data_IF_005856601656
#
_entry.id   IF_005856601656
#
_cell.length_a   1.000
_cell.length_b   1.000
_cell.length_c   1.000
_cell.angle_alpha   90.00
_cell.angle_beta   90.00
_cell.angle_gamma   90.00
#
_symmetry.space_group_name_H-M   'P 1'
#
loop_
_entity.id
_entity.type
_entity.pdbx_description
1 polymer ?
#
# COMPACT_ATOMS: atom_id res chain seq x y z
N UNK A 1 -35.18 -13.70 10.38
CA UNK A 1 -34.40 -13.25 9.02
C UNK A 1 -33.07 -12.32 9.04
N UNK A 2 -31.52 -12.74 9.25
CA UNK A 2 -30.93 -11.82 9.24
C UNK A 2 -30.93 -10.79 8.21
N UNK A 3 -30.74 -9.49 8.61
CA UNK A 3 -30.96 -8.79 7.01
C UNK A 3 -29.56 -8.88 6.54
N UNK A 4 -29.53 -9.19 5.28
CA UNK A 4 -28.56 -9.01 4.68
C UNK A 4 -27.92 -7.48 3.93
N UNK A 5 -26.67 -7.68 4.12
CA UNK A 5 -26.00 -6.11 4.03
C UNK A 5 -26.51 -5.10 2.80
N UNK A 6 -26.84 -4.18 2.48
CA UNK A 6 -26.76 -3.65 1.18
C UNK A 6 -25.17 -4.18 0.71
N UNK A 7 -24.68 -4.09 -0.31
CA UNK A 7 -23.74 -3.91 -0.68
C UNK A 7 -23.32 -3.23 -2.52
N UNK A 8 -22.63 -1.79 -2.59
CA UNK A 8 -22.57 -1.13 -4.03
C UNK A 8 -21.35 -1.52 -4.12
N UNK A 9 -20.75 -1.89 -5.18
CA UNK A 9 -19.98 -2.14 -6.06
C UNK A 9 -19.23 -1.01 -6.71
N UNK A 10 -18.28 0.12 -7.27
CA UNK A 10 -17.79 0.86 -7.85
C UNK A 10 -16.54 1.35 -8.12
N UNK A 11 -16.17 1.36 -9.64
CA UNK A 11 -14.73 1.55 -10.02
C UNK A 11 -14.17 2.81 -9.93
N UNK A 12 -13.51 3.57 -9.43
CA UNK A 12 -13.17 4.62 -9.41
C UNK A 12 -11.78 5.50 -10.14
N UNK A 13 -11.69 6.52 -10.79
CA UNK A 13 -10.10 6.38 -11.36
C UNK A 13 -9.48 8.47 -10.84
N UNK A 14 -10.17 8.62 -9.96
CA UNK A 14 -10.06 9.80 -9.58
C UNK A 14 -10.61 9.87 -8.13
N UNK A 15 -9.98 10.58 -6.87
CA UNK A 15 -10.53 10.71 -5.56
C UNK A 15 -11.59 11.77 -5.57
N UNK A 16 -11.32 12.55 -6.91
CA UNK A 16 -12.78 13.63 -6.57
C UNK A 16 -14.01 13.54 -6.85
N UNK A 17 -14.59 12.14 -7.27
CA UNK A 17 -15.49 10.86 -6.97
C UNK A 17 -15.93 10.58 -6.35
N UNK A 18 -14.55 10.30 -4.71
CA UNK A 18 -14.76 9.35 -3.53
C UNK A 18 -15.73 10.50 -2.98
N UNK A 19 -15.57 11.47 -2.67
CA UNK A 19 -16.55 12.43 -1.52
C UNK A 19 -17.69 12.54 -1.89
N UNK A 20 -18.46 12.15 -3.22
CA UNK A 20 -19.39 12.59 -3.76
C UNK A 20 -20.59 11.05 -3.68
N UNK A 21 -19.76 9.94 -2.74
CA UNK A 21 -20.20 8.95 -2.92
C UNK A 21 -20.13 8.26 -1.22
N UNK A 22 -19.31 8.98 -0.63
CA UNK A 22 -19.19 8.83 0.57
C UNK A 22 -19.67 10.25 1.47
N UNK A 23 -20.85 9.42 2.45
CA UNK A 23 -21.41 10.51 3.25
C UNK A 23 -22.11 10.17 4.72
N UNK A 24 -22.22 10.47 5.86
CA UNK A 24 -23.00 9.57 6.81
C UNK A 24 -21.66 9.92 8.43
N UNK A 25 -22.72 10.10 9.57
CA UNK A 25 -21.98 9.51 10.64
C UNK A 25 -21.82 7.84 10.79
N UNK A 26 -21.42 7.38 11.61
CA UNK A 26 -21.28 5.97 11.64
C UNK A 26 -20.43 4.99 10.53
N UNK A 27 -19.82 5.86 9.59
CA UNK A 27 -19.04 5.32 8.42
C UNK A 27 -17.32 4.90 8.98
N UNK A 28 -17.21 4.06 8.82
CA UNK A 28 -15.75 3.75 8.80
C UNK A 28 -15.43 3.61 7.12
N UNK A 29 -14.47 4.57 6.81
CA UNK A 29 -13.46 4.39 5.27
C UNK A 29 -12.09 3.56 5.76
N UNK A 30 -11.95 2.57 5.07
CA UNK A 30 -10.69 1.49 4.95
C UNK A 30 -9.80 1.76 3.42
N UNK A 31 -9.02 2.60 3.51
CA UNK A 31 -7.85 2.57 2.46
C UNK A 31 -6.81 1.74 2.53
N UNK A 32 -6.86 0.68 1.66
CA UNK A 32 -5.62 -0.02 1.20
C UNK A 32 -4.59 1.25 1.01
N UNK A 33 -2.86 0.66 1.34
CA UNK A 33 -1.98 1.86 1.24
C UNK A 33 -1.31 2.22 -0.62
N UNK A 34 -0.90 0.86 -0.72
CA UNK A 34 0.15 0.84 -1.83
C UNK A 34 -1.13 0.76 -3.65
N UNK A 35 -0.83 1.33 -4.40
CA UNK A 35 -1.95 1.59 -5.09
C UNK A 35 -3.13 2.30 -5.05
N UNK A 36 -3.64 2.66 -3.60
CA UNK A 36 -4.33 3.42 -3.21
C UNK A 36 -3.91 5.27 -3.14
N UNK A 37 -3.56 4.96 -2.06
CA UNK A 37 -2.76 6.50 -1.09
C UNK A 37 -1.17 6.37 -2.11
N UNK A 38 -0.16 5.29 -1.91
CA UNK A 38 1.01 5.69 -2.01
C UNK A 38 1.35 4.85 -3.42
N UNK A 39 2.33 5.72 -3.78
CA UNK A 39 2.97 4.64 -5.06
C UNK A 39 4.77 5.67 -4.79
N UNK A 40 5.31 4.43 -5.64
CA UNK A 40 6.95 4.30 -5.36
C UNK A 40 7.53 5.57 -6.11
N UNK A 41 7.79 6.56 -6.17
CA UNK A 41 8.53 7.65 -7.02
C UNK A 41 9.59 6.99 -8.13
N UNK A 42 9.68 5.65 -7.82
CA UNK A 42 10.90 5.33 -9.13
C UNK A 42 10.38 4.59 -9.94
N UNK A 43 10.31 4.37 -11.08
CA UNK A 43 9.60 3.76 -12.14
C UNK A 43 9.87 2.30 -11.89
N UNK A 44 11.21 2.06 -11.72
CA UNK A 44 11.48 0.50 -11.61
C UNK A 44 10.55 -0.01 -10.48
N UNK A 45 10.19 0.40 -9.48
CA UNK A 45 9.11 0.06 -8.34
C UNK A 45 7.84 0.27 -8.56
N UNK A 46 7.28 0.47 -9.93
CA UNK A 46 5.68 0.68 -10.34
C UNK A 46 5.33 -0.38 -10.28
N UNK A 47 3.63 -1.21 -10.49
CA UNK A 47 3.51 -1.98 -11.09
C UNK A 47 3.50 -3.17 -12.17
N UNK A 48 3.81 -2.06 -13.28
CA UNK A 48 3.96 -2.28 -13.96
C UNK A 48 5.44 -2.63 -14.28
N UNK A 49 6.51 -3.05 -13.96
CA UNK A 49 7.95 -3.14 -14.33
C UNK A 49 7.88 -4.44 -12.87
N UNK A 50 6.68 -4.82 -12.44
CA UNK A 50 7.20 -6.05 -11.35
C UNK A 50 7.87 -6.92 -12.14
N UNK A 51 7.25 -7.47 -13.06
CA UNK A 51 7.95 -8.69 -13.97
C UNK A 51 9.48 -8.50 -13.74
N UNK A 52 9.95 -7.28 -14.47
CA UNK A 52 11.28 -7.18 -13.89
C UNK A 52 12.15 -6.79 -12.94
N UNK A 53 11.41 -6.46 -11.73
CA UNK A 53 11.62 -6.71 -10.44
C UNK A 53 12.14 -8.36 -10.02
N UNK A 54 11.19 -9.02 -10.13
CA UNK A 54 10.84 -10.47 -9.76
C UNK A 54 11.86 -11.45 -10.57
N UNK A 55 12.48 -11.31 -11.94
CA UNK A 55 13.51 -11.61 -12.20
C UNK A 55 14.56 -11.36 -12.48
N UNK A 56 15.28 -9.80 -11.20
CA UNK A 56 16.02 -9.17 -11.09
C UNK A 56 16.38 -10.41 -9.86
N UNK A 57 15.34 -10.28 -9.29
CA UNK A 57 15.69 -10.84 -6.97
C UNK A 57 15.74 -12.06 -7.42
N UNK A 58 14.86 -13.12 -8.56
CA UNK A 58 15.40 -14.31 -8.92
C UNK A 58 16.57 -14.47 -9.55
N UNK A 59 17.13 -13.90 -10.08
CA UNK A 59 18.89 -14.08 -10.73
C UNK A 59 19.31 -14.08 -9.29
N UNK A 60 19.47 -13.15 -8.25
CA UNK A 60 19.82 -12.94 -7.00
C UNK A 60 19.81 -14.27 -6.31
N UNK A 61 18.94 -14.60 -6.27
CA UNK A 61 18.33 -16.17 -5.29
C UNK A 61 19.26 -17.17 -6.13
N UNK A 62 18.95 -17.14 -7.24
CA UNK A 62 19.62 -18.09 -7.78
C UNK A 62 21.51 -18.27 -7.96
N UNK A 63 21.96 -16.96 -7.88
CA UNK A 63 23.52 -16.79 -7.60
C UNK A 63 23.85 -16.75 -6.63
N UNK A 64 22.99 -15.95 -5.60
CA UNK A 64 23.64 -15.79 -3.90
C UNK A 64 22.64 -16.08 -2.95
N UNK A 65 21.78 -16.88 -3.08
CA UNK A 65 20.65 -17.34 -2.70
C UNK A 65 19.48 -16.34 -1.95
N UNK A 66 19.01 -16.81 -0.53
CA UNK A 66 17.19 -16.35 -0.30
C UNK A 66 18.03 -15.33 0.24
N UNK A 67 18.99 -14.82 1.32
CA UNK A 67 19.69 -14.31 1.98
C UNK A 67 19.59 -13.25 1.45
N UNK A 68 20.55 -13.09 0.63
CA UNK A 68 20.85 -12.49 -0.46
C UNK A 68 20.08 -11.34 -0.99
N UNK A 69 18.93 -12.16 -1.95
CA UNK A 69 17.59 -11.87 -2.11
C UNK A 69 17.02 -10.58 -1.13
N UNK A 70 17.06 -11.22 0.10
CA UNK A 70 16.48 -10.34 1.20
C UNK A 70 16.80 -9.26 1.83
N UNK A 71 18.04 -9.20 1.22
CA UNK A 71 19.35 -7.68 1.92
C UNK A 71 19.11 -7.26 0.77
N UNK A 72 19.22 -7.50 -0.69
CA UNK A 72 19.03 -6.76 -1.64
C UNK A 72 17.75 -6.10 -1.95
N UNK A 73 16.58 -6.48 -1.55
CA UNK A 73 15.21 -6.51 -1.66
C UNK A 73 15.01 -5.23 -0.85
N UNK A 74 15.36 -5.60 0.70
CA UNK A 74 15.60 -4.73 1.29
C UNK A 74 16.10 -3.77 1.47
N UNK A 75 16.98 -3.34 0.80
CA UNK A 75 17.39 -2.47 0.62
C UNK A 75 17.43 -1.47 -0.19
N UNK A 76 16.51 -1.37 -1.25
CA UNK A 76 15.66 -1.39 -2.14
C UNK A 76 14.87 -0.53 -1.32
N UNK A 77 13.88 -1.36 -0.77
CA UNK A 77 12.84 -0.78 0.20
C UNK A 77 13.28 -0.18 1.24
N UNK A 78 14.32 0.34 1.58
CA UNK A 78 14.82 0.86 2.23
C UNK A 78 15.61 2.03 2.36
N UNK A 79 15.42 3.03 0.91
CA UNK A 79 16.49 3.71 0.61
C UNK A 79 15.20 4.26 -1.03
N UNK A 80 13.91 3.67 -1.18
CA UNK A 80 13.45 4.11 -2.32
C UNK A 80 12.33 5.57 -1.13
N UNK A 81 11.83 6.00 -2.50
CA UNK A 81 10.44 7.61 -1.81
C UNK A 81 9.22 7.16 -2.12
N UNK A 82 8.76 7.61 -1.46
CA UNK A 82 7.25 7.57 -1.91
C UNK A 82 6.77 8.70 -2.50
N UNK A 83 5.34 8.72 -3.42
CA UNK A 83 4.85 10.10 -3.87
C UNK A 83 3.62 9.48 -3.03
N UNK A 84 2.66 10.63 -3.11
CA UNK A 84 1.15 10.53 -3.29
C UNK A 84 0.59 10.01 -4.76
N UNK A 85 -0.37 8.99 -4.76
CA UNK A 85 -0.75 8.63 -5.69
C UNK A 85 -1.63 9.68 -6.72
N UNK A 86 -2.33 10.64 -5.98
CA UNK A 86 -3.18 11.78 -6.40
C UNK A 86 -2.83 13.02 -5.14
N UNK A 87 -2.37 14.33 -5.43
CA UNK A 87 -2.06 14.98 -4.28
C UNK A 87 -3.23 15.16 -3.65
N UNK A 88 -4.10 15.72 -4.39
CA UNK A 88 -5.95 15.76 -4.03
C UNK A 88 -6.26 14.78 -2.65
N UNK A 89 -5.71 13.92 -2.58
CA UNK A 89 -6.38 12.53 -1.62
C UNK A 89 -6.53 13.57 -0.29
N UNK A 90 -5.18 14.39 0.13
CA UNK A 90 -5.21 14.54 1.11
C UNK A 90 -6.47 15.35 1.83
N UNK A 91 -7.04 16.15 0.70
CA UNK A 91 -8.21 17.08 1.08
C UNK A 91 -9.42 16.74 0.85
N UNK A 92 -9.25 15.00 0.38
CA UNK A 92 -10.32 14.71 0.43
C UNK A 92 -10.45 13.92 1.79
N UNK A 93 -9.27 13.25 2.06
CA UNK A 93 -9.08 12.50 3.12
C UNK A 93 -9.47 13.48 5.05
N UNK A 94 -9.11 14.68 4.73
CA UNK A 94 -9.66 15.86 5.97
C UNK A 94 -11.10 15.78 5.72
N UNK A 95 -11.83 15.89 4.31
CA UNK A 95 -13.01 16.67 4.29
C UNK A 95 -13.85 14.84 5.14
N UNK A 96 -13.82 13.67 4.63
CA UNK A 96 -14.12 12.75 5.04
C UNK A 96 -14.62 12.67 6.85
N UNK A 97 -12.77 12.89 7.30
CA UNK A 97 -13.17 12.73 8.99
C UNK A 97 -14.11 14.01 9.17
N UNK A 98 -13.46 15.44 8.64
CA UNK A 98 -14.39 16.49 9.14
C UNK A 98 -16.32 16.29 8.69
N UNK A 99 -16.41 15.07 8.21
CA UNK A 99 -17.75 15.38 8.37
C UNK A 99 -18.46 13.86 9.26
N UNK A 100 -17.43 13.27 10.03
CA UNK A 100 -17.78 12.38 10.97
C UNK A 100 -17.11 11.06 10.91
N UNK A 101 -16.41 11.01 9.53
CA UNK A 101 -16.37 9.34 9.20
C UNK A 101 -15.32 9.00 10.10
N UNK A 102 -14.91 7.70 10.23
CA UNK A 102 -13.27 7.25 10.98
C UNK A 102 -12.84 6.48 9.55
N UNK A 103 -11.65 6.95 9.73
CA UNK A 103 -10.71 6.73 8.96
C UNK A 103 -9.44 5.65 8.88
N UNK A 104 -9.18 4.75 8.35
CA UNK A 104 -8.00 3.56 9.16
C UNK A 104 -7.62 3.79 7.62
N UNK A 105 -6.29 2.57 7.26
CA UNK A 105 -5.51 1.91 6.60
C UNK A 105 -5.91 0.95 6.89
N UNK A 106 -5.50 -0.29 5.58
CA UNK A 106 -5.09 -1.73 5.69
C UNK A 106 -4.50 -2.15 4.68
N UNK A 107 -3.19 -2.53 5.01
CA UNK A 107 -1.94 -3.14 4.09
C UNK A 107 -2.19 -4.57 4.16
N UNK A 108 -1.76 -5.63 2.67
CA UNK A 108 -0.69 -6.63 3.20
C UNK A 108 0.21 -6.78 3.30
N UNK A 109 1.00 -5.75 3.53
CA UNK A 109 2.68 -5.33 4.48
C UNK A 109 2.70 -6.29 6.09
N UNK A 110 3.49 -6.44 5.36
CA UNK A 110 4.21 -7.17 7.28
C UNK A 110 6.07 -7.07 7.09
N UNK A 111 6.10 -7.68 8.58
CA UNK A 111 7.61 -7.42 9.13
C UNK A 111 8.83 -8.06 7.81
N UNK A 112 8.56 -7.08 7.05
CA UNK A 112 10.01 -8.26 5.63
C UNK A 112 11.24 -7.59 5.51
N UNK A 113 11.54 -6.37 6.53
CA UNK A 113 12.65 -6.15 6.04
C UNK A 113 13.92 -6.12 6.71
N UNK A 114 14.92 -6.43 6.80
CA UNK A 114 16.08 -6.59 7.79
C UNK A 114 16.75 -5.85 8.15
N UNK A 115 16.85 -4.21 7.85
CA UNK A 115 17.43 -2.81 7.55
C UNK A 115 16.53 -2.11 9.20
N UNK A 116 15.39 -2.17 8.66
CA UNK A 116 14.18 -1.22 9.50
C UNK A 116 12.91 -2.06 10.00
N UNK A 117 12.51 -1.12 10.78
CA UNK A 117 10.75 -1.08 10.95
C UNK A 117 9.94 -0.80 9.75
N UNK A 118 9.50 -1.66 8.82
CA UNK A 118 9.09 -1.67 7.79
C UNK A 118 7.80 -1.07 7.73
N UNK A 119 6.95 -1.18 9.49
CA UNK A 119 5.37 -0.95 9.81
C UNK A 119 5.56 -0.06 10.56
N UNK A 120 6.84 0.64 11.06
CA UNK A 120 6.48 2.14 11.50
C UNK A 120 7.17 3.12 10.69
N UNK A 121 7.85 2.44 9.56
CA UNK A 121 8.07 3.28 8.65
C UNK A 121 7.28 3.99 7.33
N UNK A 122 6.05 3.03 7.25
CA UNK A 122 5.09 3.09 6.54
C UNK A 122 4.09 4.38 7.33
N UNK A 123 4.04 4.06 8.45
CA UNK A 123 3.06 5.07 9.16
C UNK A 123 3.79 6.34 9.12
N UNK A 124 4.77 6.58 9.54
CA UNK A 124 5.79 7.96 9.60
C UNK A 124 5.77 8.54 8.14
N UNK A 125 5.93 7.80 6.84
CA UNK A 125 5.29 8.21 5.56
C UNK A 125 4.13 8.86 5.37
N UNK A 126 3.13 8.29 5.66
CA UNK A 126 1.70 8.84 5.99
C UNK A 126 1.49 9.75 6.51
N UNK A 127 2.20 9.70 7.96
CA UNK A 127 2.44 11.04 8.79
C UNK A 127 2.58 12.18 7.79
N UNK A 128 3.80 12.42 7.08
CA UNK A 128 4.48 13.01 6.47
C UNK A 128 4.05 13.44 5.16
N UNK A 129 3.20 12.98 4.86
CA UNK A 129 2.20 13.41 3.56
C UNK A 129 0.68 14.14 4.11
N UNK A 130 0.59 14.39 5.59
CA UNK A 130 -0.65 14.56 6.25
C UNK A 130 -1.90 13.86 6.66
N UNK A 131 -1.73 12.26 6.73
CA UNK A 131 -2.34 11.54 6.53
C UNK A 131 -1.89 10.46 7.95
N UNK A 132 -3.51 10.96 8.99
CA UNK A 132 -3.53 10.90 10.53
C UNK A 132 -4.46 9.99 10.75
N UNK A 133 -4.47 8.31 10.62
CA UNK A 133 -5.53 7.76 10.69
C UNK A 133 -6.38 7.45 12.10
N UNK A 134 -7.33 6.68 12.05
CA UNK A 134 -8.16 6.57 13.51
C UNK A 134 -7.70 5.64 14.63
N UNK A 135 -6.82 5.98 15.49
CA UNK A 135 -6.20 4.89 15.75
C UNK A 135 -6.34 4.04 17.48
N UNK A 136 -7.83 4.05 17.55
CA UNK A 136 -8.18 3.50 18.77
C UNK A 136 -7.72 2.06 19.10
N UNK A 137 -7.67 1.34 18.21
CA UNK A 137 -6.30 0.46 19.11
C UNK A 137 -4.79 0.49 19.01
N UNK A 138 -4.35 0.14 19.21
CA UNK A 138 -2.73 -0.47 19.10
C UNK A 138 -2.24 -2.16 19.57
N UNK A 139 -1.49 -2.24 18.44
CA UNK A 139 -1.02 -3.66 19.03
C UNK A 139 -1.67 -4.81 18.14
N UNK A 140 -1.55 -6.53 18.81
CA UNK A 140 -1.66 -7.57 17.44
C UNK A 140 -3.10 -7.82 17.41
N UNK A 141 -3.65 -7.63 16.57
CA UNK A 141 -4.86 -8.69 16.12
C UNK A 141 -4.56 -10.04 16.12
N UNK A 142 -5.13 -10.71 16.95
CA UNK A 142 -5.00 -12.22 16.81
C UNK A 142 -6.22 -12.83 16.32
N UNK A 143 -6.30 -13.67 15.22
CA UNK A 143 -6.76 -14.39 13.93
C UNK A 143 -6.85 -15.43 14.63
N UNK A 144 -5.48 -16.32 15.12
CA UNK A 144 -5.21 -18.14 15.10
C UNK A 144 -4.19 -17.86 16.32
N UNK A 145 -4.10 -19.47 16.43
CA UNK A 145 -2.71 -19.48 17.39
C UNK A 145 -1.76 -20.14 16.68
N UNK A 146 -1.48 -19.84 15.01
CA UNK A 146 -0.57 -19.99 14.78
C UNK A 146 0.23 -19.55 14.76
N UNK A 147 1.63 -20.30 14.78
CA UNK A 147 3.07 -19.71 15.02
C UNK A 147 3.57 -18.64 13.93
N UNK A 148 2.82 -17.97 13.55
CA UNK A 148 3.32 -16.88 12.32
C UNK A 148 2.73 -15.18 12.98
N UNK A 149 3.80 -14.20 12.02
CA UNK A 149 3.06 -12.89 12.35
C UNK A 149 1.85 -12.71 12.50
N UNK A 150 0.82 -12.41 13.55
CA UNK A 150 0.10 -11.93 13.67
C UNK A 150 -0.30 -10.51 12.68
N UNK A 151 -1.63 -10.13 12.50
CA UNK A 151 -1.44 -8.77 11.97
C UNK A 151 -1.45 -7.92 13.37
N UNK A 152 -0.98 -6.51 12.96
CA UNK A 152 -0.73 -5.42 13.94
C UNK A 152 -1.46 -3.99 13.39
N UNK A 153 -1.70 -3.29 14.70
CA UNK A 153 -2.00 -2.23 14.65
C UNK A 153 -1.30 -0.88 14.90
N UNK A 154 -1.11 0.21 14.08
CA UNK A 154 -0.14 1.12 14.53
C UNK A 154 -0.62 1.94 14.00
N UNK A 155 -1.34 2.98 15.04
CA UNK A 155 -2.09 4.66 14.80
C UNK A 155 -2.99 4.44 13.47
N UNK A 156 -3.65 3.55 13.67
CA UNK A 156 -4.57 3.66 12.65
C UNK A 156 -4.55 2.85 11.22
N UNK A 157 -3.21 2.37 11.48
CA UNK A 157 -2.89 1.26 9.81
C UNK A 157 -2.37 -0.09 10.52
N UNK A 158 -3.47 -0.45 9.40
CA UNK A 158 -3.41 -2.19 10.02
C UNK A 158 -2.21 -2.99 8.82
N UNK A 159 -1.79 -3.68 9.54
CA UNK A 159 -0.89 -4.09 9.03
C UNK A 159 -1.46 -6.09 8.54
N UNK A 160 -1.63 -5.97 7.98
CA UNK A 160 -2.73 -7.73 7.53
C UNK A 160 -1.60 -9.13 7.56
N UNK A 161 -0.25 -8.92 7.15
CA UNK A 161 0.76 -10.05 7.40
C UNK A 161 0.75 -11.02 6.78
N UNK A 162 -0.12 -10.82 5.00
CA UNK A 162 -0.39 -12.03 4.16
C UNK A 162 -2.23 -12.88 5.25
N UNK A 163 -2.46 -12.29 5.83
CA UNK A 163 -3.98 -12.50 6.15
C UNK A 163 -4.83 -12.16 4.74
N UNK A 164 -5.79 -12.62 4.51
CA UNK A 164 -6.80 -12.12 4.16
C UNK A 164 -7.54 -10.64 4.97
N UNK A 165 -7.44 -9.59 3.79
CA UNK A 165 -7.94 -8.31 4.59
C UNK A 165 -9.27 -7.87 5.19
N UNK A 166 -10.38 -9.05 4.87
CA UNK A 166 -11.99 -8.83 4.97
C UNK A 166 -11.69 -9.83 6.77
N UNK A 167 -10.90 -10.50 6.76
CA UNK A 167 -10.95 -11.51 7.85
C UNK A 167 -10.22 -10.49 8.95
N UNK A 168 -9.45 -9.52 8.42
CA UNK A 168 -8.30 -8.99 9.15
C UNK A 168 -9.44 -7.86 10.01
N UNK A 169 -9.64 -7.18 9.39
CA UNK A 169 -10.99 -6.25 9.12
C UNK A 169 -11.71 -6.83 10.29
N UNK A 170 -12.18 -7.81 10.11
CA UNK A 170 -13.52 -8.57 10.68
C UNK A 170 -13.00 -8.51 12.44
N UNK A 171 -11.73 -9.43 12.63
CA UNK A 171 -11.14 -9.51 13.83
C UNK A 171 -10.97 -8.18 14.23
N UNK A 172 -10.15 -7.19 13.70
CA UNK A 172 -10.09 -5.67 14.29
C UNK A 172 -11.21 -5.29 14.78
N UNK A 173 -12.67 -5.34 14.16
CA UNK A 173 -13.70 -4.64 14.58
C UNK A 173 -14.55 -5.47 15.82
N UNK A 174 -13.92 -6.86 15.91
CA UNK A 174 -14.78 -7.51 16.70
C UNK A 174 -14.37 -7.18 18.16
N UNK A 175 -12.60 -6.83 18.06
CA UNK A 175 -11.74 -6.70 19.19
C UNK A 175 -11.71 -5.20 19.66
N UNK A 176 -12.46 -4.48 18.41
CA UNK A 176 -12.76 -2.89 19.18
C UNK A 176 -14.37 -2.77 19.78
N UNK A 177 -15.05 -3.75 19.53
CA UNK A 177 -16.42 -3.72 19.86
C UNK A 177 -17.24 -2.71 19.17
N UNK A 178 -16.74 -2.06 17.94
CA UNK A 178 -16.96 -1.25 17.43
C UNK A 178 -17.80 -1.88 16.17
N UNK A 179 -18.99 -0.91 16.24
CA UNK A 179 -20.51 -1.00 15.47
C UNK A 179 -20.79 0.12 14.64
N UNK A 180 -20.24 -0.04 12.94
CA UNK A 180 -20.53 0.68 12.03
C UNK A 180 -21.63 0.67 11.56
N UNK A 181 -22.34 1.27 10.88
CA UNK A 181 -23.30 1.20 9.81
C UNK A 181 -23.47 0.93 8.77
N UNK A 182 -22.27 1.79 7.89
CA UNK A 182 -21.61 1.71 7.03
C UNK A 182 -19.83 1.49 6.63
N UNK A 183 -18.95 0.42 6.14
CA UNK A 183 -17.98 0.58 5.58
C UNK A 183 -17.67 0.80 4.72
N UNK A 184 -16.76 1.83 3.93
CA UNK A 184 -16.18 2.16 2.63
C UNK A 184 -15.03 1.37 2.58
N UNK A 185 -14.63 0.32 1.90
CA UNK A 185 -13.16 -0.14 1.52
C UNK A 185 -12.73 0.42 0.18
N UNK A 186 -11.28 1.00 -0.14
CA UNK A 186 -11.18 1.14 -1.31
C UNK A 186 -9.66 0.41 -1.55
N UNK A 187 -9.48 0.26 -2.46
CA UNK A 187 -8.24 -1.14 -2.44
C UNK A 187 -8.43 -1.39 -4.44
N UNK A 188 -6.90 -1.59 -4.77
CA UNK A 188 -6.59 -1.69 -6.46
C UNK A 188 -7.04 -3.08 -6.74
N UNK A 189 -7.00 -3.99 -5.77
CA UNK A 189 -6.93 -5.27 -5.99
C UNK A 189 -8.55 -5.97 -5.52
N UNK A 190 -9.53 -6.35 -6.59
CA UNK A 190 -11.21 -6.86 -6.55
C UNK A 190 -10.67 -7.79 -5.60
N UNK A 191 -9.36 -8.81 -5.24
CA UNK A 191 -9.81 -10.02 -4.46
C UNK A 191 -9.75 -9.41 -2.86
N UNK A 192 -9.20 -8.19 -2.60
CA UNK A 192 -9.41 -8.12 -1.45
C UNK A 192 -10.76 -7.20 -1.00
N UNK A 193 -11.28 -6.60 -2.30
CA UNK A 193 -12.75 -6.13 -1.75
C UNK A 193 -13.36 -7.55 -1.95
N UNK A 194 -13.66 -8.76 -2.58
CA UNK A 194 -14.16 -9.86 -2.07
C UNK A 194 -14.12 -10.26 -0.85
N UNK A 195 -12.85 -10.57 -0.80
CA UNK A 195 -12.53 -10.83 0.83
C UNK A 195 -13.05 -10.07 1.68
N UNK A 196 -13.64 -8.65 1.85
CA UNK A 196 -14.36 -8.18 2.84
C UNK A 196 -15.39 -8.19 2.46
N UNK A 197 -16.23 -8.15 1.42
CA UNK A 197 -17.81 -8.45 1.37
C UNK A 197 -17.85 -9.63 2.30
N UNK A 198 -17.13 -11.04 1.44
CA UNK A 198 -17.28 -12.58 2.44
C UNK A 198 -17.09 -12.46 3.90
N UNK A 199 -16.17 -11.54 4.32
CA UNK A 199 -16.51 -11.42 5.45
C UNK A 199 -17.17 -10.41 6.69
N UNK A 200 -17.65 -9.35 6.19
CA UNK A 200 -18.36 -8.62 6.62
C UNK A 200 -19.94 -8.63 6.19
N UNK A 201 -20.56 -9.13 4.79
CA UNK A 201 -21.68 -9.35 4.23
C UNK A 201 -22.83 -9.25 5.46
N UNK A 202 -22.31 -10.21 6.13
CA UNK A 202 -23.59 -10.16 7.72
C UNK A 202 -23.57 -9.59 8.81
N UNK A 203 -22.64 -8.58 9.23
CA UNK A 203 -22.20 -7.89 10.12
C UNK A 203 -22.63 -6.50 9.93
N UNK A 204 -22.53 -5.83 9.40
CA UNK A 204 -23.10 -4.18 9.16
C UNK A 204 -23.96 -4.28 7.81
N UNK A 205 -24.80 -3.04 8.15
CA UNK A 205 -26.19 -2.54 7.32
C UNK A 205 -25.74 -2.37 5.85
N UNK A 206 -23.80 -2.06 5.60
CA UNK A 206 -23.92 -1.53 4.38
C UNK A 206 -22.74 -1.67 4.32
N UNK A 207 -22.18 -1.76 2.79
CA UNK A 207 -20.70 -1.71 2.20
C UNK A 207 -20.67 -1.33 1.03
N UNK A 208 -19.83 -0.48 0.65
CA UNK A 208 -19.21 0.07 -0.44
C UNK A 208 -18.08 -0.02 -0.52
N UNK A 209 -17.88 -0.97 -2.16
CA UNK A 209 -16.55 -1.33 -2.40
C UNK A 209 -16.34 -0.70 -3.49
N UNK A 210 -15.06 0.15 -3.07
CA UNK A 210 -14.58 0.45 -4.58
C UNK A 210 -13.06 0.13 -4.96
N UNK A 211 -13.07 -0.48 -5.93
CA UNK A 211 -12.06 -0.49 -6.73
C UNK A 211 -11.18 0.61 -7.69
N UNK A 212 -10.43 0.65 -7.12
CA UNK A 212 -9.99 2.58 -7.31
C UNK A 212 -8.33 1.99 -8.51
N UNK A 213 -8.86 2.22 -9.68
CA UNK A 213 -7.16 2.47 -10.35
C UNK A 213 -6.78 4.08 -10.79
N UNK A 214 -5.58 3.92 -10.09
CA UNK A 214 -5.05 5.40 -11.10
C UNK A 214 -4.13 5.56 -12.44
N UNK A 215 -5.07 5.90 -13.44
CA UNK A 215 -4.59 5.94 -15.05
C UNK A 215 -3.37 6.99 -14.57
N UNK A 216 -2.24 6.40 -14.80
CA UNK A 216 -1.14 7.25 -14.93
C UNK A 216 -0.80 7.16 -16.67
N UNK A 217 -1.20 8.53 -17.65
CA UNK A 217 -0.29 8.69 -18.63
C UNK A 217 1.21 8.98 -18.22
N UNK A 218 1.80 8.58 -17.78
CA UNK A 218 3.50 8.66 -16.97
C UNK A 218 4.33 8.80 -18.48
N UNK A 219 4.71 9.23 -19.26
CA UNK A 219 5.79 8.58 -20.15
C UNK A 219 6.62 7.93 -19.96
N UNK A 220 6.74 6.60 -20.51
CA UNK A 220 7.65 5.36 -20.18
C UNK A 220 9.39 5.83 -20.64
N UNK A 221 9.49 6.86 -19.74
CA UNK A 221 11.47 6.66 -20.29
C UNK A 221 11.75 5.62 -20.69
N UNK A 222 12.69 5.30 -21.32
CA UNK A 222 13.36 3.94 -21.43
C UNK A 222 13.82 3.60 -20.13
N UNK A 223 12.95 2.94 -19.54
CA UNK A 223 13.61 2.38 -18.62
C UNK A 223 14.62 1.21 -18.11
N UNK A 224 14.32 0.34 -19.05
CA UNK A 224 15.77 -0.61 -19.50
C UNK A 224 17.35 -0.30 -19.05
N UNK A 225 17.81 0.62 -19.27
CA UNK A 225 18.86 1.59 -18.68
C UNK A 225 19.13 2.25 -17.52
N UNK A 226 17.73 2.45 -17.11
CA UNK A 226 17.84 3.19 -15.63
C UNK A 226 17.90 1.54 -15.16
N UNK A 227 16.93 0.88 -14.96
CA UNK A 227 16.99 -0.28 -14.37
C UNK A 227 18.26 -0.72 -14.39
N UNK A 228 18.83 -1.14 -15.28
CA UNK A 228 19.94 -1.84 -15.18
C UNK A 228 21.18 -0.94 -14.57
N UNK A 229 21.77 0.44 -14.71
CA UNK A 229 22.13 0.83 -13.76
C UNK A 229 21.71 0.51 -12.23
N UNK A 230 20.45 0.83 -12.04
CA UNK A 230 20.24 1.17 -10.35
C UNK A 230 20.11 -0.35 -9.86
N UNK A 231 19.98 -1.37 -10.55
CA UNK A 231 20.63 -3.23 -10.61
C UNK A 231 21.69 -2.97 -10.00
N UNK A 232 23.08 -2.51 -11.25
CA UNK A 232 24.11 -2.55 -10.97
C UNK A 232 25.12 -2.12 -9.60
N UNK A 233 24.55 -0.53 -8.92
CA UNK A 233 24.82 -0.11 -7.86
C UNK A 233 24.18 -0.57 -6.70
N UNK A 234 22.94 -1.25 -6.80
CA UNK A 234 22.46 -2.07 -5.48
C UNK A 234 23.17 -3.45 -5.59
N UNK A 235 23.52 -4.14 -6.11
CA UNK A 235 24.51 -5.05 -6.37
C UNK A 235 26.07 -5.15 -5.70
N UNK A 236 26.55 -4.16 -6.08
CA UNK A 236 27.87 -3.97 -5.99
C UNK A 236 27.97 -2.68 -5.04
N UNK A 237 27.40 -1.84 -4.74
CA UNK A 237 27.76 -0.52 -3.92
C UNK A 237 26.93 -0.59 -2.56
N UNK A 238 26.01 -1.20 -2.80
CA UNK A 238 24.54 -1.19 -1.70
C UNK A 238 23.88 0.02 -1.61
N UNK A 239 23.86 0.43 -2.89
CA UNK A 239 22.91 2.00 -3.23
C UNK A 239 21.70 1.95 -4.24
N UNK A 240 20.71 2.30 -4.00
CA UNK A 240 19.30 2.12 -4.43
C UNK A 240 19.96 3.74 -4.97
N UNK A 241 20.02 3.55 -6.45
CA UNK A 241 19.53 5.35 -7.60
C UNK A 241 18.16 5.60 -7.53
N UNK A 242 17.66 6.95 -6.94
CA UNK A 242 16.63 7.36 -7.66
C UNK A 242 16.64 7.18 -9.02
N UNK A 243 15.62 7.55 -9.61
CA UNK A 243 15.19 7.59 -11.31
C UNK A 243 16.22 8.76 -11.63
N UNK A 244 16.21 9.85 -11.19
CA UNK A 244 16.59 11.25 -11.48
C UNK A 244 18.28 11.09 -11.12
N UNK A 245 18.81 10.18 -10.38
CA UNK A 245 20.53 10.00 -9.89
C UNK A 245 20.74 8.88 -11.14
N UNK A 246 20.13 7.86 -11.36
CA UNK A 246 20.40 7.07 -12.07
C UNK A 246 20.29 8.13 -13.67
N UNK A 247 19.78 8.93 -13.90
CA UNK A 247 19.38 9.55 -15.47
C UNK A 247 20.47 10.71 -15.34
N UNK A 248 20.76 11.33 -13.91
CA UNK A 248 21.88 12.02 -14.47
C UNK A 248 23.38 11.44 -14.81
N UNK A 249 23.62 10.50 -14.06
CA UNK A 249 24.98 9.04 -14.12
C UNK A 249 25.12 9.00 -15.78
N UNK A 250 24.04 8.47 -16.42
CA UNK A 250 23.80 7.91 -17.16
C UNK A 250 24.19 8.66 -18.59
N UNK A 251 23.66 10.30 -18.40
CA UNK A 251 24.21 11.74 -19.30
C UNK A 251 25.31 11.80 -19.38
N UNK A 252 26.18 11.53 -18.11
CA UNK A 252 27.68 11.30 -17.95
C UNK A 252 28.42 10.41 -18.36
N UNK A 253 28.16 9.48 -18.27
CA UNK A 253 28.53 8.06 -18.82
C UNK A 253 28.43 7.90 -20.26
N UNK A 254 27.78 8.85 -20.73
CA UNK A 254 27.16 8.85 -22.69
C UNK A 254 27.84 10.03 -22.83
N UNK A 255 28.29 11.17 -21.94
CA UNK A 255 29.40 12.39 -23.14
C UNK A 255 30.52 11.36 -22.97
N UNK A 256 31.18 10.71 -21.88
CA UNK A 256 32.53 10.33 -22.02
C UNK A 256 32.71 9.12 -23.04
N UNK A 257 31.72 8.96 -24.20
CA UNK A 257 31.81 7.75 -24.58
C UNK A 257 31.72 8.51 -26.43
N UNK A 258 31.49 9.72 -26.68
CA UNK A 258 31.24 10.58 -27.26
C UNK A 258 32.58 11.29 -27.67
N UNK A 259 33.51 11.70 -26.87
CA UNK A 259 34.87 12.32 -26.72
C UNK A 259 35.93 11.13 -27.03
#
# INVERSE_FOLDING_TARGET
MEALSSIERIKLHSFDDLTKKIRGKDTLVVFDIDGVILAAKDSYLSHDNREMRHKFLDDIEKSHGLVQKKNIYGLIIAQMEYKLIEPVLVKHFWFLKFNGADIIALTSMGPNNPYFDQEQDRVDVLKDKGLIFDGRYQGLIKIDEQNRPQPKVIEGVIFARGYEKGLVLKAYLDQQRANYSKIVMIDDMSQNLDSVERYLKNQVDSIVLIEYSYDKLEEQKSIKALSTLQQDFVKTQSIWLSDKQASVLLQIINKDKTE
#
